data_IF_536302738945
#
_entry.id   IF_536302738945
#
_cell.length_a   1.000
_cell.length_b   1.000
_cell.length_c   1.000
_cell.angle_alpha   90.00
_cell.angle_beta   90.00
_cell.angle_gamma   90.00
#
_symmetry.space_group_name_H-M   'P 1'
#
loop_
_entity.id
_entity.type
_entity.pdbx_description
1 polymer ?
#
# COMPACT_ATOMS: atom_id res chain seq x y z
N UNK A 1 7.56 -18.98 0.51
CA UNK A 1 7.40 -17.81 1.25
C UNK A 1 6.14 -17.39 0.97
N UNK A 2 5.35 -16.42 1.74
CA UNK A 2 4.57 -15.59 1.61
C UNK A 2 4.47 -14.60 0.16
N UNK A 3 5.87 -14.47 -0.42
CA UNK A 3 5.83 -13.75 -1.56
C UNK A 3 6.07 -14.26 -3.08
N UNK A 4 5.42 -15.84 -2.94
CA UNK A 4 5.86 -16.46 -4.05
C UNK A 4 4.89 -16.38 -4.75
N UNK A 5 4.69 -16.09 -5.79
CA UNK A 5 2.97 -15.77 -6.97
C UNK A 5 2.59 -14.29 -6.87
N UNK A 6 3.34 -13.29 -6.00
CA UNK A 6 3.08 -11.99 -6.39
C UNK A 6 3.69 -11.54 -7.96
N UNK A 7 2.06 -11.15 -8.45
CA UNK A 7 3.09 -10.47 -9.86
C UNK A 7 2.96 -8.74 -10.19
N UNK A 8 2.77 -8.90 -8.97
CA UNK A 8 3.44 -6.56 -8.62
C UNK A 8 4.28 -6.25 -9.41
N UNK A 9 5.61 -6.62 -9.50
CA UNK A 9 6.70 -6.41 -10.57
C UNK A 9 6.67 -6.85 -11.95
N UNK A 10 5.66 -7.63 -12.10
CA UNK A 10 5.29 -8.06 -13.49
C UNK A 10 4.94 -7.46 -14.13
N UNK A 11 3.94 -6.67 -13.36
CA UNK A 11 3.05 -5.05 -13.87
C UNK A 11 3.17 -3.96 -14.25
N UNK A 12 4.61 -3.81 -13.92
CA UNK A 12 5.00 -2.77 -14.08
C UNK A 12 5.58 -2.19 -15.71
N UNK A 13 5.68 -0.82 -16.12
CA UNK A 13 5.64 -0.98 -17.22
C UNK A 13 7.15 -1.29 -17.61
N UNK A 14 7.59 -1.51 -18.86
CA UNK A 14 8.83 -1.89 -19.56
C UNK A 14 9.51 -0.66 -19.14
N UNK A 15 9.28 0.82 -19.28
CA UNK A 15 10.42 1.82 -19.17
C UNK A 15 10.65 2.23 -17.69
N UNK A 16 9.55 1.19 -16.84
CA UNK A 16 9.77 1.37 -15.04
C UNK A 16 11.09 2.24 -14.72
N UNK A 17 12.65 1.72 -15.20
CA UNK A 17 13.58 2.50 -14.59
C UNK A 17 13.85 3.87 -15.07
N UNK A 18 13.33 4.19 -16.34
CA UNK A 18 13.30 5.83 -16.79
C UNK A 18 12.36 6.47 -16.12
N UNK A 19 11.12 5.91 -16.13
CA UNK A 19 9.68 6.47 -15.27
C UNK A 19 10.32 6.96 -13.68
N UNK A 20 11.31 5.69 -12.68
CA UNK A 20 12.11 6.14 -11.42
C UNK A 20 13.07 7.19 -11.42
N UNK A 21 13.68 7.04 -12.40
CA UNK A 21 14.57 7.92 -12.39
C UNK A 21 14.07 9.51 -12.79
N UNK A 22 12.99 9.58 -13.94
CA UNK A 22 12.64 10.91 -13.69
C UNK A 22 11.62 11.44 -12.47
N UNK A 23 11.08 10.60 -11.77
CA UNK A 23 9.98 10.95 -10.59
C UNK A 23 10.99 11.48 -9.70
N UNK A 24 12.49 10.34 -9.23
CA UNK A 24 12.89 10.52 -8.08
C UNK A 24 14.20 11.86 -8.56
N UNK A 25 14.19 12.73 -9.64
CA UNK A 25 14.68 13.83 -9.98
C UNK A 25 13.61 14.68 -9.70
N UNK A 26 12.79 14.95 -10.44
CA UNK A 26 11.42 15.93 -9.66
C UNK A 26 11.40 16.00 -8.40
N UNK A 27 11.42 14.86 -7.52
CA UNK A 27 11.34 14.68 -5.97
C UNK A 27 12.53 14.39 -5.04
N UNK A 28 13.43 15.13 -4.96
CA UNK A 28 14.53 14.96 -4.29
C UNK A 28 14.16 14.67 -2.86
N UNK A 29 13.26 15.80 -2.55
CA UNK A 29 12.82 15.26 -0.93
C UNK A 29 11.41 14.61 -0.86
N UNK A 30 11.25 13.31 0.16
CA UNK A 30 10.37 13.10 0.11
C UNK A 30 9.36 13.05 -0.19
N UNK A 31 8.11 12.90 -0.23
CA UNK A 31 6.87 14.09 -0.50
C UNK A 31 6.06 13.63 0.60
N UNK A 32 5.90 13.09 1.42
CA UNK A 32 5.40 12.60 2.31
C UNK A 32 5.85 13.38 3.57
N UNK A 33 7.33 13.10 4.16
CA UNK A 33 7.82 13.46 5.33
C UNK A 33 8.61 15.00 4.90
N UNK A 34 9.05 15.52 3.71
CA UNK A 34 9.48 16.55 3.33
C UNK A 34 11.09 16.80 3.85
N UNK A 35 11.48 15.96 4.82
CA UNK A 35 12.95 16.33 5.18
C UNK A 35 13.76 15.41 4.94
N UNK A 36 13.69 14.31 4.28
CA UNK A 36 14.67 13.16 4.20
C UNK A 36 15.20 13.45 2.15
N UNK A 37 15.86 12.71 1.91
CA UNK A 37 15.81 12.22 0.56
C UNK A 37 14.94 11.16 0.16
N UNK A 38 14.33 11.10 -1.07
CA UNK A 38 13.53 10.24 -2.07
C UNK A 38 14.50 9.74 -2.21
N UNK A 39 14.45 7.91 -2.03
CA UNK A 39 15.34 6.73 -2.51
C UNK A 39 14.05 6.07 -3.41
N UNK A 40 12.89 5.90 -3.57
CA UNK A 40 11.81 4.64 -3.45
C UNK A 40 10.89 5.83 -4.04
N UNK A 41 10.05 5.25 -5.49
CA UNK A 41 9.18 6.19 -5.97
C UNK A 41 7.34 4.70 -5.54
N UNK A 42 6.85 5.70 -5.34
CA UNK A 42 5.93 4.97 -4.55
C UNK A 42 4.36 5.31 -5.83
N UNK A 43 3.29 4.77 -5.27
CA UNK A 43 2.20 5.42 -6.24
C UNK A 43 1.20 6.05 -4.83
N UNK A 44 0.80 7.00 -5.24
CA UNK A 44 -0.19 8.37 -4.57
C UNK A 44 -1.45 7.27 -3.88
N UNK A 45 -2.43 6.91 -5.06
CA UNK A 45 -3.21 5.94 -5.04
C UNK A 45 -2.72 4.78 -5.82
N UNK A 46 -2.97 3.42 -5.02
CA UNK A 46 -2.33 1.83 -5.56
C UNK A 46 -3.22 1.53 -6.83
N UNK A 47 -2.73 1.00 -7.04
CA UNK A 47 -3.36 0.46 -8.92
C UNK A 47 -2.12 0.70 -9.61
N UNK A 48 -2.38 -0.15 -10.70
CA UNK A 48 -1.31 -0.14 -11.87
C UNK A 48 -1.33 1.36 -12.84
N UNK A 49 -1.83 2.74 -12.15
CA UNK A 49 -2.23 3.78 -12.50
C UNK A 49 -0.19 4.35 -12.73
N UNK A 50 0.24 4.13 -13.93
CA UNK A 50 1.68 4.87 -13.69
C UNK A 50 2.13 6.17 -14.29
N UNK A 51 1.03 6.92 -14.13
CA UNK A 51 0.98 8.14 -14.72
C UNK A 51 1.87 8.96 -13.53
N UNK A 52 2.81 10.22 -14.12
CA UNK A 52 3.87 11.10 -13.10
C UNK A 52 2.80 11.93 -12.02
N UNK A 53 1.59 12.29 -12.41
CA UNK A 53 0.76 12.57 -11.81
C UNK A 53 0.30 11.69 -9.90
N UNK A 54 0.19 10.16 -10.14
CA UNK A 54 0.08 9.07 -9.42
C UNK A 54 1.33 8.76 -8.88
N UNK A 55 2.84 9.12 -9.33
CA UNK A 55 3.88 8.72 -8.51
C UNK A 55 4.55 9.96 -7.84
N UNK A 56 4.89 9.36 -6.56
CA UNK A 56 6.11 10.34 -5.60
C UNK A 56 7.20 10.04 -4.83
N UNK A 57 8.53 10.88 -5.03
CA UNK A 57 9.88 10.24 -4.44
C UNK A 57 8.85 10.08 -2.93
N UNK A 58 9.57 9.13 -2.40
CA UNK A 58 9.23 8.76 -1.42
C UNK A 58 10.35 8.19 -0.61
N UNK A 59 10.81 8.12 0.81
CA UNK A 59 11.90 7.68 1.95
C UNK A 59 11.44 6.44 2.13
N UNK A 60 12.52 5.31 2.55
CA UNK A 60 12.28 4.01 2.84
C UNK A 60 11.38 3.98 4.20
N UNK A 61 11.56 4.76 5.25
CA UNK A 61 10.44 4.83 6.45
C UNK A 61 9.41 4.96 6.36
N UNK A 62 8.97 6.37 5.59
CA UNK A 62 7.43 6.44 4.79
C UNK A 62 7.06 5.14 4.36
N UNK A 63 7.72 5.09 3.54
CA UNK A 63 7.59 3.59 1.99
C UNK A 63 7.05 2.36 2.96
N UNK A 64 7.60 2.11 3.90
CA UNK A 64 7.18 0.99 5.10
C UNK A 64 6.39 1.09 6.02
N UNK A 65 5.72 2.35 6.24
CA UNK A 65 4.68 3.15 7.00
C UNK A 65 3.33 2.66 5.71
N UNK A 66 3.57 3.07 4.98
CA UNK A 66 2.42 3.45 3.87
C UNK A 66 2.43 1.87 3.84
N UNK A 67 3.11 0.98 3.05
CA UNK A 67 3.07 -0.23 2.52
C UNK A 67 2.22 -0.87 3.55
N UNK A 68 3.11 -1.15 5.24
CA UNK A 68 1.71 -1.45 5.91
C UNK A 68 0.79 -1.01 6.11
N UNK A 69 -0.07 -0.09 5.95
CA UNK A 69 -1.03 0.71 6.41
C UNK A 69 -1.99 0.17 4.94
N UNK A 70 -1.38 0.07 4.10
CA UNK A 70 -2.19 -0.56 2.51
C UNK A 70 -2.51 -2.18 2.88
N UNK A 71 -1.69 -3.06 3.05
CA UNK A 71 -1.74 -4.49 3.62
C UNK A 71 -2.26 -4.76 4.97
N UNK A 72 -2.53 -3.89 5.58
CA UNK A 72 -3.60 -4.01 6.84
C UNK A 72 -4.86 -3.84 6.25
N UNK A 73 -4.82 -2.41 5.51
CA UNK A 73 -6.03 -2.69 4.88
C UNK A 73 -6.88 -3.45 3.79
N UNK A 74 -6.37 -4.01 3.00
CA UNK A 74 -6.62 -4.59 1.97
C UNK A 74 -6.72 -6.52 3.15
N UNK A 75 -6.18 -6.68 4.17
CA UNK A 75 -6.38 -8.23 5.21
C UNK A 75 -7.53 -7.52 6.05
N UNK A 76 -7.98 -6.81 6.27
CA UNK A 76 -8.89 -6.27 6.46
C UNK A 76 -10.21 -6.05 6.02
N UNK A 77 -10.07 -5.89 4.44
CA UNK A 77 -11.48 -6.17 3.50
C UNK A 77 -11.37 -7.39 3.15
N UNK A 78 -10.61 -8.61 3.25
CA UNK A 78 -10.71 -9.58 3.03
C UNK A 78 -11.08 -10.42 3.77
N UNK A 79 -10.98 -10.02 5.19
CA UNK A 79 -12.10 -10.24 6.41
C UNK A 79 -13.30 -10.59 6.11
N UNK A 80 -13.96 -11.27 5.54
CA UNK A 80 -15.28 -11.49 5.63
C UNK A 80 -16.03 -11.56 6.89
N UNK A 81 -16.66 -10.63 6.91
CA UNK A 81 -17.49 -9.71 8.25
C UNK A 81 -17.47 -11.10 9.55
N UNK A 82 -16.58 -11.55 10.48
CA UNK A 82 -16.56 -12.30 11.28
C UNK A 82 -17.36 -11.58 12.36
N UNK A 83 -18.23 -11.06 12.06
CA UNK A 83 -19.32 -10.81 13.45
C UNK A 83 -19.99 -12.09 13.44
N UNK A 84 -19.09 -12.53 14.71
CA UNK A 84 -19.12 -13.47 15.82
C UNK A 84 -21.14 -13.47 15.99
N UNK A 85 -22.22 -13.89 15.42
CA UNK A 85 -23.50 -13.55 16.31
C UNK A 85 -23.27 -13.02 17.87
N UNK A 86 -23.73 -13.05 18.14
CA UNK A 86 -23.73 -12.58 19.57
C UNK A 86 -24.20 -13.49 20.13
N UNK A 87 -23.72 -14.03 21.31
CA UNK A 87 -24.34 -15.45 21.49
C UNK A 87 -25.42 -14.90 22.79
N UNK A 88 -26.52 -15.91 22.83
CA UNK A 88 -27.09 -15.89 22.96
C UNK A 88 -27.10 -15.38 24.60
N UNK A 89 -27.59 -14.70 25.62
CA UNK A 89 -27.65 -14.46 26.95
C UNK A 89 -27.87 -15.43 27.71
N UNK A 90 -27.53 -16.04 28.94
CA UNK A 90 -27.88 -17.16 29.50
C UNK A 90 -29.50 -17.04 29.90
N UNK A 91 -29.54 -15.74 30.14
CA UNK A 91 -30.81 -15.63 30.54
C UNK A 91 -32.25 -15.70 29.06
N UNK A 92 -32.17 -15.84 28.29
CA UNK A 92 -33.07 -16.15 27.21
C UNK A 92 -33.55 -17.75 27.38
N UNK A 93 -34.13 -17.92 28.35
CA UNK A 93 -34.45 -19.36 28.40
C UNK A 93 -36.10 -19.33 28.34
N UNK A 94 -36.32 -18.94 27.05
CA UNK A 94 -38.01 -18.93 26.87
C UNK A 94 -38.71 -19.61 28.14
N UNK A 95 -39.45 -19.13 28.71
CA UNK A 95 -40.51 -20.20 29.68
C UNK A 95 -41.76 -19.87 28.96
#
# INVERSE_FOLDING_TARGET
MPWTGSDRSARLPADWPRIRARILRRDPLCRVCGYRLSAEVDHIEPGDNHEDSNLQGICPPCHRTKSAREGGRAAAARRTSALRPPAPHPGLIER
#
